data_IF_340839330177
#
_entry.id   IF_340839330177
#
_cell.length_a   1.000
_cell.length_b   1.000
_cell.length_c   1.000
_cell.angle_alpha   90.00
_cell.angle_beta   90.00
_cell.angle_gamma   90.00
#
_symmetry.space_group_name_H-M   'P 1'
#
loop_
_entity.id
_entity.type
_entity.pdbx_description
1 polymer ?
#
# COMPACT_ATOMS: atom_id res chain seq x y z
N UNK A 1 -11.65 -5.77 -12.49
CA UNK A 1 -12.19 -5.88 -11.15
C UNK A 1 -11.73 -4.16 -10.68
N UNK A 2 -12.89 -3.55 -10.33
CA UNK A 2 -12.68 -2.48 -9.29
C UNK A 2 -11.57 -2.30 -8.08
N UNK A 3 -11.52 -1.46 -7.61
CA UNK A 3 -9.83 -1.19 -6.51
C UNK A 3 -11.25 -1.38 -5.85
N UNK A 4 -12.18 -0.36 -5.38
CA UNK A 4 -13.33 -1.03 -4.64
C UNK A 4 -13.81 -2.49 -4.23
N UNK A 5 -13.94 -3.12 -5.82
CA UNK A 5 -14.51 -4.91 -5.25
C UNK A 5 -13.09 -5.58 -4.51
N UNK A 6 -12.09 -5.21 -4.89
CA UNK A 6 -10.71 -5.58 -4.73
C UNK A 6 -11.05 -5.66 -3.01
N UNK A 7 -11.13 -4.37 -2.41
CA UNK A 7 -11.23 -3.86 -1.59
C UNK A 7 -11.98 -4.42 -0.70
N UNK A 8 -12.89 -4.97 -0.96
CA UNK A 8 -14.32 -5.59 -0.59
C UNK A 8 -13.63 -7.34 -0.19
N UNK A 9 -13.28 -8.14 -0.97
CA UNK A 9 -13.34 -9.13 -0.70
C UNK A 9 -11.67 -9.62 -0.06
N UNK A 10 -10.65 -8.87 -0.44
CA UNK A 10 -9.51 -8.67 0.94
C UNK A 10 -10.56 -8.81 1.65
N UNK A 11 -11.12 -7.71 2.05
CA UNK A 11 -11.35 -7.77 3.77
C UNK A 11 -12.38 -9.05 3.98
N UNK A 12 -13.22 -9.37 3.41
CA UNK A 12 -13.92 -10.34 3.48
C UNK A 12 -13.51 -12.08 3.45
N UNK A 13 -12.27 -12.17 2.68
CA UNK A 13 -11.19 -13.48 2.80
C UNK A 13 -10.71 -12.85 4.52
N UNK A 14 -10.12 -11.94 5.02
CA UNK A 14 -9.49 -11.59 6.14
C UNK A 14 -10.82 -12.31 7.11
N UNK A 15 -11.97 -11.87 7.22
CA UNK A 15 -12.96 -11.71 8.05
C UNK A 15 -13.52 -13.61 7.83
N UNK A 16 -13.23 -13.92 7.23
CA UNK A 16 -13.18 -15.47 6.57
C UNK A 16 -12.65 -16.38 7.32
N UNK A 17 -11.19 -15.82 7.33
CA UNK A 17 -9.73 -16.33 7.71
C UNK A 17 -9.89 -15.94 10.00
N UNK A 18 -10.88 -15.52 10.48
CA UNK A 18 -10.84 -15.27 11.49
C UNK A 18 -10.31 -13.84 12.37
N UNK A 19 -9.45 -13.17 11.16
CA UNK A 19 -8.20 -12.41 11.45
C UNK A 19 -8.89 -10.89 11.89
N UNK A 20 -10.76 -10.64 11.66
CA UNK A 20 -11.38 -10.06 12.27
C UNK A 20 -12.78 -10.31 13.78
N UNK A 21 -12.34 -11.73 14.28
CA UNK A 21 -12.80 -12.15 15.15
C UNK A 21 -12.37 -11.18 16.57
N UNK A 22 -12.17 -10.15 16.66
CA UNK A 22 -11.84 -10.00 17.84
C UNK A 22 -11.43 -8.16 17.27
N UNK A 23 -11.84 -6.99 17.88
CA UNK A 23 -11.56 -5.49 17.44
C UNK A 23 -9.81 -5.44 17.82
N UNK A 24 -9.62 -4.98 16.56
CA UNK A 24 -7.98 -5.09 16.08
C UNK A 24 -7.87 -3.13 16.50
N UNK A 25 -5.86 -2.98 16.78
CA UNK A 25 -5.82 -1.60 17.50
C UNK A 25 -5.49 -1.06 16.22
N UNK A 26 -6.36 0.16 15.69
CA UNK A 26 -5.25 0.91 14.61
C UNK A 26 -4.04 1.05 14.42
N UNK A 27 -3.05 1.38 15.03
CA UNK A 27 -2.09 1.46 15.12
C UNK A 27 -1.07 0.16 15.06
N UNK A 28 -1.67 -0.73 15.73
CA UNK A 28 -0.83 -2.03 15.57
C UNK A 28 -1.33 -2.06 13.94
N UNK A 29 -2.32 -2.07 13.21
CA UNK A 29 -2.70 -2.36 11.99
C UNK A 29 -1.42 -1.69 10.64
N UNK A 30 -1.52 -0.29 11.44
CA UNK A 30 -0.61 0.65 10.28
C UNK A 30 0.61 0.15 10.60
N UNK A 31 1.91 -0.16 11.59
CA UNK A 31 2.56 -1.54 12.13
C UNK A 31 2.69 -2.17 11.20
N UNK A 32 1.58 -3.18 11.00
CA UNK A 32 1.98 -4.24 9.97
C UNK A 32 2.24 -3.90 8.89
N UNK A 33 1.52 -2.94 8.14
CA UNK A 33 1.86 -2.20 6.76
C UNK A 33 3.37 -1.90 6.82
N UNK A 34 3.86 -1.13 7.66
CA UNK A 34 4.89 -0.41 8.25
C UNK A 34 5.66 -1.93 7.72
N UNK A 35 5.80 -2.97 8.40
CA UNK A 35 6.63 -4.33 8.27
C UNK A 35 6.81 -4.73 6.80
N UNK A 36 5.78 -4.62 6.65
CA UNK A 36 5.92 -5.33 4.72
C UNK A 36 6.45 -4.43 3.63
N UNK A 37 6.37 -3.47 4.04
CA UNK A 37 7.56 -1.94 3.24
C UNK A 37 8.69 -2.05 3.65
N UNK A 38 9.47 -2.49 5.31
CA UNK A 38 10.68 -2.78 5.79
C UNK A 38 10.61 -4.35 4.53
N UNK A 39 10.06 -5.30 4.47
CA UNK A 39 10.27 -6.80 4.12
C UNK A 39 10.64 -6.36 2.23
N UNK A 40 10.07 -5.45 1.95
CA UNK A 40 10.20 -5.12 0.35
C UNK A 40 12.11 -4.32 0.41
N UNK A 41 12.10 -3.57 1.34
CA UNK A 41 13.46 -3.05 1.64
C UNK A 41 14.45 -3.76 1.53
N UNK A 42 14.47 -5.07 2.11
CA UNK A 42 15.14 -6.00 2.54
C UNK A 42 15.41 -6.64 1.32
N UNK A 43 13.79 -6.73 0.52
CA UNK A 43 14.18 -7.69 -0.80
C UNK A 43 14.68 -7.01 -1.16
N UNK A 44 14.82 -5.88 -1.57
CA UNK A 44 15.95 -5.30 -2.83
C UNK A 44 17.13 -5.03 -2.14
N UNK A 45 17.63 -4.99 -1.06
CA UNK A 45 18.95 -4.54 -0.60
C UNK A 45 19.68 -5.52 -0.66
N UNK A 46 19.16 -7.34 -1.01
CA UNK A 46 19.59 -8.46 -0.66
C UNK A 46 19.26 -9.10 -2.32
N UNK A 47 18.41 -8.48 -3.14
CA UNK A 47 18.14 -9.38 -4.16
C UNK A 47 17.33 -10.73 -4.19
N UNK A 48 16.61 -10.51 -3.26
CA UNK A 48 16.18 -12.17 -2.92
C UNK A 48 14.63 -12.45 -3.80
N UNK A 49 14.88 -13.74 -3.69
CA UNK A 49 13.41 -14.16 -4.50
C UNK A 49 12.03 -14.70 -3.44
N UNK A 50 11.36 -14.36 -3.12
CA UNK A 50 10.01 -14.45 -1.99
C UNK A 50 9.93 -15.85 -1.56
N UNK A 51 9.64 -15.93 -0.33
CA UNK A 51 9.52 -17.50 0.16
C UNK A 51 8.32 -17.84 -0.39
N UNK A 52 7.15 -17.54 -0.42
CA UNK A 52 5.83 -18.15 -0.72
C UNK A 52 5.47 -18.05 -2.27
N UNK A 53 6.15 -17.02 -2.75
CA UNK A 53 6.00 -17.03 -4.28
C UNK A 53 7.78 -17.08 -5.04
N UNK A 54 8.22 -18.28 -5.09
CA UNK A 54 10.09 -18.44 -5.45
C UNK A 54 10.09 -17.95 -7.10
N UNK A 55 9.30 -17.46 -7.68
CA UNK A 55 9.27 -16.83 -8.72
C UNK A 55 9.33 -15.65 -9.04
N UNK A 56 8.80 -14.77 -8.18
CA UNK A 56 9.10 -13.24 -7.78
C UNK A 56 10.07 -12.45 -6.89
N UNK A 57 10.70 -11.56 -7.10
CA UNK A 57 11.26 -10.78 -6.37
C UNK A 57 10.45 -10.72 -4.70
N UNK A 58 11.69 -11.00 -3.82
CA UNK A 58 10.38 -10.85 -2.82
C UNK A 58 10.29 -8.84 -2.38
N UNK A 59 11.16 -8.53 -2.99
CA UNK A 59 10.63 -6.82 -2.82
C UNK A 59 9.35 -6.50 -3.92
N UNK A 60 8.76 -7.27 -4.70
CA UNK A 60 7.60 -7.51 -5.47
C UNK A 60 6.16 -8.17 -4.50
N UNK A 61 6.74 -8.89 -3.87
CA UNK A 61 5.50 -9.98 -3.59
C UNK A 61 4.82 -8.89 -2.15
N UNK A 62 6.30 -8.43 -1.14
CA UNK A 62 5.92 -7.61 -0.31
C UNK A 62 5.11 -6.48 -0.22
N UNK A 63 5.72 -5.82 -1.60
CA UNK A 63 4.53 -4.47 -1.83
C UNK A 63 3.11 -4.92 -2.09
N UNK A 64 2.97 -6.01 -2.55
CA UNK A 64 1.55 -6.75 -2.47
C UNK A 64 0.94 -6.32 -1.18
N UNK A 65 1.55 -7.42 -0.80
CA UNK A 65 1.30 -7.68 0.49
C UNK A 65 0.79 -6.43 1.25
N UNK A 66 1.79 -5.37 1.26
CA UNK A 66 1.51 -4.15 1.88
C UNK A 66 -0.14 -3.06 1.25
N UNK A 67 -0.14 -3.28 -0.05
CA UNK A 67 -1.48 -2.82 -0.77
C UNK A 67 -2.55 -3.85 -0.22
N UNK A 68 -2.44 -5.42 -0.21
CA UNK A 68 -3.54 -5.72 0.75
C UNK A 68 -3.89 -5.72 2.17
N UNK A 69 -2.88 -5.65 2.96
CA UNK A 69 -3.08 -4.69 4.33
C UNK A 69 -3.85 -3.31 4.08
N UNK A 70 -3.46 -2.32 3.28
CA UNK A 70 -3.85 -1.02 3.33
C UNK A 70 -5.35 -1.21 2.63
N UNK A 71 -5.73 -2.16 1.91
CA UNK A 71 -7.25 -1.99 1.39
C UNK A 71 -7.96 -2.87 2.48
N UNK A 72 -7.18 -3.90 3.44
CA UNK A 72 -7.88 -4.41 4.23
C UNK A 72 -8.63 -3.57 5.42
N UNK A 73 -7.64 -2.55 5.90
CA UNK A 73 -7.67 -1.29 6.88
C UNK A 73 -8.47 -0.71 6.09
N UNK A 74 -8.58 -0.32 5.03
CA UNK A 74 -9.40 1.06 4.37
C UNK A 74 -11.30 0.00 4.33
N UNK A 75 -11.02 -0.97 3.80
CA UNK A 75 -12.42 -1.69 4.15
C UNK A 75 -13.14 -1.53 5.78
N UNK A 76 -12.32 -2.26 6.51
CA UNK A 76 -12.78 -2.67 7.91
C UNK A 76 -12.92 -1.18 8.86
N UNK A 77 -12.19 0.11 8.23
CA UNK A 77 -12.50 1.61 8.32
C UNK A 77 -13.78 2.25 7.94
N UNK A 78 -13.91 2.11 6.99
CA UNK A 78 -14.82 2.83 6.02
C UNK A 78 -14.22 3.77 5.01
N UNK A 79 -12.49 3.64 4.32
CA UNK A 79 -12.50 4.39 3.66
C UNK A 79 -12.60 4.23 1.90
N UNK A 80 -13.26 5.25 1.01
CA UNK A 80 -12.92 5.39 0.51
C UNK A 80 -11.68 5.12 -0.29
N UNK A 81 -10.52 4.63 -0.95
CA UNK A 81 -9.54 4.57 -1.41
C UNK A 81 -9.56 4.84 -2.60
N UNK A 82 -10.62 4.34 -3.75
CA UNK A 82 -10.58 4.58 -4.95
C UNK A 82 -11.02 5.99 -5.24
N UNK A 83 -11.58 6.53 -4.73
CA UNK A 83 -11.90 8.30 -4.84
C UNK A 83 -10.71 8.98 -4.39
N UNK A 84 -10.39 8.26 -3.57
CA UNK A 84 -9.28 9.53 -2.65
C UNK A 84 -8.01 8.94 -3.42
N UNK A 85 -7.40 7.87 -4.01
CA UNK A 85 -6.69 7.96 -4.77
C UNK A 85 -6.72 8.53 -6.27
N UNK A 86 -8.29 8.50 -6.97
CA UNK A 86 -8.51 9.19 -7.94
C UNK A 86 -8.64 10.54 -7.86
N UNK A 87 -8.68 11.36 -6.68
CA UNK A 87 -8.90 12.79 -6.55
C UNK A 87 -7.32 13.02 -6.25
N UNK A 88 -6.53 12.56 -5.50
CA UNK A 88 -5.35 12.61 -5.49
C UNK A 88 -3.88 12.82 -6.56
N UNK A 89 -4.09 11.99 -7.30
CA UNK A 89 -4.08 11.73 -8.77
C UNK A 89 -4.12 12.96 -9.71
N UNK A 90 -5.45 13.67 -9.57
CA UNK A 90 -6.19 14.73 -10.41
C UNK A 90 -5.01 16.14 -9.40
N UNK A 91 -5.76 16.23 -8.31
CA UNK A 91 -4.73 17.05 -7.75
C UNK A 91 -2.81 16.97 -8.16
N UNK A 92 -2.40 15.81 -7.83
CA UNK A 92 -0.70 15.59 -8.27
C UNK A 92 -0.56 16.29 -9.23
N UNK A 93 -1.27 16.07 -10.75
CA UNK A 93 -1.31 16.61 -12.29
C UNK A 93 -1.07 18.38 -12.15
N UNK A 94 -2.02 18.66 -11.31
CA UNK A 94 -1.81 20.43 -11.06
C UNK A 94 -0.96 20.66 -10.46
N UNK A 95 -0.25 20.33 -9.14
CA UNK A 95 0.32 20.50 -8.04
C UNK A 95 1.58 21.09 -8.47
N UNK A 96 1.93 22.46 -8.15
CA UNK A 96 3.21 23.10 -8.97
C UNK A 96 4.12 22.73 -8.39
N UNK A 97 4.74 22.11 -7.31
CA UNK A 97 5.98 21.84 -6.93
C UNK A 97 6.56 20.10 -7.40
N UNK A 98 5.30 19.88 -8.29
CA UNK A 98 5.32 18.39 -9.01
C UNK A 98 5.72 19.44 -10.59
N UNK A 99 5.82 20.00 -11.39
CA UNK A 99 6.22 20.43 -12.18
C UNK A 99 7.34 20.39 -12.23
N UNK A 100 8.03 19.58 -13.22
CA UNK A 100 9.58 19.17 -13.89
C UNK A 100 10.14 20.32 -13.60
N UNK A 101 9.84 21.79 -14.40
CA UNK A 101 10.57 22.98 -13.92
C UNK A 101 11.04 23.58 -12.03
N UNK A 102 9.82 22.54 -11.54
CA UNK A 102 10.02 23.21 -10.34
C UNK A 102 11.18 22.15 -9.29
N UNK A 103 11.34 20.79 -9.91
CA UNK A 103 12.32 19.59 -9.53
C UNK A 103 13.53 20.17 -9.85
N UNK A 104 13.34 20.68 -10.90
CA UNK A 104 14.91 21.07 -11.06
C UNK A 104 15.64 22.36 -10.54
N UNK A 105 14.73 23.07 -9.75
CA UNK A 105 15.67 23.90 -9.39
C UNK A 105 15.96 23.66 -8.19
N UNK A 106 17.00 24.73 -7.58
CA UNK A 106 17.69 24.41 -6.09
C UNK A 106 17.36 24.46 -5.35
N UNK A 107 16.52 23.51 -4.32
CA UNK A 107 16.09 23.49 -3.12
C UNK A 107 15.20 22.43 -4.08
N UNK A 108 14.37 21.85 -5.16
CA UNK A 108 13.45 21.18 -5.45
C UNK A 108 13.35 19.96 -4.53
N UNK A 109 12.02 19.44 -4.44
CA UNK A 109 12.10 18.28 -3.97
C UNK A 109 12.43 17.29 -4.23
N UNK A 110 13.88 16.50 -3.86
CA UNK A 110 15.00 15.43 -4.29
C UNK A 110 14.34 13.91 -3.99
N UNK A 111 13.44 13.86 -3.01
CA UNK A 111 12.68 12.48 -2.79
C UNK A 111 10.69 12.99 -2.43
#
# INVERSE_FOLDING_TARGET
>A
MKLTELQKQIHQQNVEAGWWDKPRERGTLLCLIHSEISEAMEGERKNLMDDHLPHRPMAEAELADAVIRILDYAEAFGYDIEGAIAEKLEYNRHRADHKRENRAKSGGKAF
#
